data_IF_043305590000
#
_entry.id   IF_043305590000
#
_cell.length_a   1.000
_cell.length_b   1.000
_cell.length_c   1.000
_cell.angle_alpha   90.00
_cell.angle_beta   90.00
_cell.angle_gamma   90.00
#
_symmetry.space_group_name_H-M   'P 1'
#
loop_
_entity.id
_entity.type
_entity.pdbx_description
1 polymer ?
#
# COMPACT_ATOMS: atom_id res chain seq x y z
N UNK A 1 33.17 13.36 2.44
CA UNK A 1 32.09 15.11 2.88
C UNK A 1 30.97 13.88 3.00
N UNK A 2 30.63 13.63 4.38
CA UNK A 2 29.50 12.92 4.16
C UNK A 2 28.17 13.54 3.96
N UNK A 3 27.53 12.61 3.11
CA UNK A 3 26.01 13.23 3.88
C UNK A 3 25.10 11.80 3.85
N UNK A 4 24.73 11.92 5.07
CA UNK A 4 23.51 11.00 6.02
C UNK A 4 22.44 11.17 5.35
N UNK A 5 21.85 11.04 4.29
CA UNK A 5 20.49 11.03 4.49
C UNK A 5 19.62 10.13 5.10
N UNK A 6 18.77 11.09 5.85
CA UNK A 6 17.74 9.77 6.23
C UNK A 6 16.72 9.01 5.78
N UNK A 7 17.19 7.56 5.53
CA UNK A 7 16.53 7.28 4.78
C UNK A 7 14.61 6.66 5.53
N UNK A 8 14.17 6.72 4.97
CA UNK A 8 12.46 7.06 5.70
C UNK A 8 11.96 7.24 4.10
N UNK A 9 12.17 5.88 3.54
CA UNK A 9 11.10 5.27 2.74
C UNK A 9 11.36 4.13 1.96
N UNK A 10 11.21 3.01 1.99
CA UNK A 10 11.53 2.03 1.47
C UNK A 10 10.26 0.78 1.26
N UNK A 11 9.09 0.80 2.01
CA UNK A 11 8.30 0.08 2.53
C UNK A 11 6.99 -0.07 1.72
N UNK A 12 6.62 0.36 0.54
CA UNK A 12 5.62 0.24 -0.17
C UNK A 12 5.83 -1.24 -1.13
N UNK A 13 7.07 -1.38 -1.66
CA UNK A 13 7.07 -2.62 -2.50
C UNK A 13 7.21 -3.93 -1.86
N UNK A 14 7.81 -4.29 -1.05
CA UNK A 14 7.96 -4.99 -0.22
C UNK A 14 7.03 -6.47 0.27
N UNK A 15 6.14 -5.49 1.05
CA UNK A 15 5.06 -6.44 1.77
C UNK A 15 3.90 -6.51 0.47
N UNK A 16 4.42 -5.72 -0.90
CA UNK A 16 3.15 -5.59 -1.33
C UNK A 16 3.58 -7.13 -3.21
N UNK A 17 4.53 -6.67 -3.08
CA UNK A 17 5.62 -7.83 -4.31
C UNK A 17 7.17 -8.31 -3.66
N UNK A 18 7.08 -8.06 -2.69
CA UNK A 18 8.46 -9.50 -2.69
C UNK A 18 8.68 -10.21 -2.63
N UNK A 19 8.72 -10.89 -3.40
CA UNK A 19 8.67 -12.52 -3.39
C UNK A 19 10.49 -13.29 -3.13
N UNK A 20 10.31 -14.49 -2.63
CA UNK A 20 9.31 -15.24 -2.50
C UNK A 20 8.18 -15.00 -1.54
N UNK A 21 6.78 -15.51 -1.96
CA UNK A 21 5.83 -14.26 -0.86
C UNK A 21 4.60 -15.59 -0.79
N UNK A 22 3.82 -15.21 0.35
CA UNK A 22 2.46 -16.69 0.39
C UNK A 22 1.54 -15.55 0.01
N UNK A 23 0.09 -16.00 0.36
CA UNK A 23 -1.03 -15.24 0.13
C UNK A 23 -1.33 -13.99 0.37
N UNK A 24 -1.15 -13.33 1.39
CA UNK A 24 -1.34 -12.70 2.35
C UNK A 24 -0.57 -11.39 2.06
N UNK A 25 1.31 -11.72 1.89
CA UNK A 25 2.11 -10.65 2.25
C UNK A 25 3.71 -11.03 1.46
N UNK A 26 4.38 -10.47 1.17
CA UNK A 26 5.49 -10.00 0.57
C UNK A 26 6.26 -9.90 2.08
N UNK A 27 7.38 -10.31 1.72
CA UNK A 27 8.78 -10.69 2.50
C UNK A 27 9.97 -10.13 2.19
N UNK A 28 10.10 -9.81 0.84
CA UNK A 28 11.29 -9.15 0.14
C UNK A 28 11.57 -8.16 -0.37
N UNK A 29 12.83 -7.46 -0.60
CA UNK A 29 13.17 -5.89 -1.33
C UNK A 29 12.90 -4.78 -0.21
N UNK A 30 12.91 -5.06 1.26
CA UNK A 30 12.81 -3.98 2.52
C UNK A 30 14.37 -3.50 2.20
N UNK A 31 13.98 -1.63 2.48
CA UNK A 31 14.62 -1.04 1.90
C UNK A 31 15.48 -0.91 0.29
N UNK A 32 14.74 -1.04 -0.26
CA UNK A 32 14.77 -1.57 -1.76
C UNK A 32 16.00 -2.37 -2.22
N UNK A 33 16.42 -3.49 -0.80
CA UNK A 33 17.50 -4.41 -1.19
C UNK A 33 17.37 -5.62 -2.14
N UNK A 34 18.24 -5.02 -3.17
CA UNK A 34 17.98 -6.02 -4.53
C UNK A 34 16.86 -6.06 -5.24
N UNK A 35 16.69 -4.14 -5.71
CA UNK A 35 16.22 -3.61 -6.45
C UNK A 35 17.20 -2.43 -7.28
N UNK A 36 17.03 -2.44 -8.52
CA UNK A 36 16.11 -2.63 -9.40
C UNK A 36 16.15 -4.34 -9.63
N UNK A 37 14.83 -5.04 -10.18
CA UNK A 37 14.99 -6.40 -10.67
C UNK A 37 14.33 -6.71 -11.72
N UNK A 38 14.65 -8.09 -12.57
CA UNK A 38 13.97 -8.47 -13.71
C UNK A 38 12.58 -8.25 -14.17
N UNK A 39 12.06 -7.90 -12.80
CA UNK A 39 10.61 -8.24 -12.67
C UNK A 39 9.96 -6.70 -12.34
N UNK A 40 10.57 -5.94 -11.47
CA UNK A 40 10.66 -4.71 -11.07
C UNK A 40 11.51 -3.78 -10.88
N UNK A 41 11.49 -2.61 -11.73
CA UNK A 41 12.28 -1.33 -11.85
C UNK A 41 12.20 -0.09 -10.88
N UNK A 42 12.88 0.93 -10.83
CA UNK A 42 11.84 2.09 -10.49
C UNK A 42 11.02 2.78 -10.15
N UNK A 43 10.60 2.80 -11.92
CA UNK A 43 9.21 3.24 -12.46
C UNK A 43 8.26 2.55 -12.12
N UNK A 44 8.02 1.28 -11.96
CA UNK A 44 7.05 0.54 -11.13
C UNK A 44 7.22 0.64 -9.42
N UNK A 45 8.28 1.07 -8.80
CA UNK A 45 8.28 1.39 -7.70
C UNK A 45 7.30 2.83 -7.36
N UNK A 46 8.11 4.18 -7.97
CA UNK A 46 7.54 5.19 -8.37
C UNK A 46 5.82 5.33 -8.73
N UNK A 47 5.34 4.32 -9.86
CA UNK A 47 4.43 4.21 -9.76
C UNK A 47 3.57 3.35 -8.88
N UNK A 48 3.86 2.52 -8.20
CA UNK A 48 2.87 1.96 -6.91
C UNK A 48 2.96 2.55 -5.55
N UNK A 49 4.02 3.81 -5.81
CA UNK A 49 4.50 5.03 -4.14
C UNK A 49 3.34 6.27 -4.60
N UNK A 50 3.41 6.17 -6.24
CA UNK A 50 1.95 7.49 -5.91
C UNK A 50 0.60 6.63 -5.55
N UNK A 51 0.40 5.41 -5.76
CA UNK A 51 -0.99 5.08 -5.56
C UNK A 51 -0.64 4.92 -3.98
N UNK A 52 0.10 4.61 -3.54
CA UNK A 52 -0.05 4.87 -1.94
C UNK A 52 -0.21 6.15 -1.43
N UNK A 53 0.74 7.31 -2.03
CA UNK A 53 0.12 8.80 -1.98
C UNK A 53 -1.30 8.91 -2.17
N UNK A 54 -1.92 8.27 -3.45
CA UNK A 54 -3.55 8.86 -3.29
C UNK A 54 -4.07 8.33 -2.50
N UNK A 55 -3.86 6.66 -1.82
CA UNK A 55 -4.51 6.19 -0.68
C UNK A 55 -4.71 7.39 0.48
N UNK A 56 -3.51 7.35 1.07
CA UNK A 56 -2.99 8.74 1.80
C UNK A 56 -3.76 9.91 1.63
N UNK A 57 -4.05 10.44 0.72
CA UNK A 57 -4.36 11.93 0.66
C UNK A 57 -5.83 11.51 0.10
N UNK A 58 -6.99 10.33 0.01
CA UNK A 58 -8.12 10.04 0.25
C UNK A 58 -8.62 10.28 1.57
N UNK A 59 -7.32 9.69 2.88
CA UNK A 59 -7.81 9.75 3.56
C UNK A 59 -7.48 11.01 4.67
N UNK A 60 -6.88 11.82 4.54
CA UNK A 60 -6.16 13.11 4.43
C UNK A 60 -7.43 14.11 4.42
N UNK A 61 -8.05 14.14 3.09
CA UNK A 61 -9.01 14.89 3.07
C UNK A 61 -10.48 14.88 4.17
N UNK A 62 -10.57 13.19 4.14
CA UNK A 62 -11.90 13.08 5.12
C UNK A 62 -11.23 13.34 6.85
N UNK A 63 -10.34 13.69 7.30
CA UNK A 63 -10.09 14.16 8.34
C UNK A 63 -9.50 15.70 8.93
N UNK A 64 -9.62 16.13 7.76
CA UNK A 64 -8.92 17.40 7.27
C UNK A 64 -9.68 18.56 9.06
N UNK A 65 -8.79 19.55 8.99
CA UNK A 65 -9.38 20.77 10.08
C UNK A 65 -9.46 20.44 11.42
N UNK A 66 -9.24 19.35 11.85
CA UNK A 66 -9.04 18.68 13.37
C UNK A 66 -7.92 17.80 13.65
N UNK A 67 -7.50 17.47 12.73
CA UNK A 67 -6.30 16.06 12.79
C UNK A 67 -4.55 16.90 13.42
N UNK A 68 -4.34 16.21 14.78
CA UNK A 68 -2.94 16.99 14.73
C UNK A 68 -2.01 16.57 14.32
N UNK A 69 -1.25 17.51 13.46
CA UNK A 69 -0.36 16.87 12.78
C UNK A 69 0.64 15.59 13.28
N UNK A 70 0.79 15.17 14.31
CA UNK A 70 1.94 14.35 14.68
C UNK A 70 0.61 12.73 14.36
N UNK A 71 -0.13 13.08 14.63
CA UNK A 71 -1.50 11.45 14.31
C UNK A 71 -1.44 11.67 12.98
N UNK A 72 -1.42 12.82 12.04
CA UNK A 72 -1.12 12.53 10.37
C UNK A 72 -0.32 12.03 10.26
N UNK A 73 0.98 12.46 10.76
CA UNK A 73 2.34 11.39 10.05
C UNK A 73 2.54 9.94 10.47
N UNK A 74 1.67 9.83 12.03
CA UNK A 74 1.61 8.13 12.10
C UNK A 74 0.48 7.35 11.56
N UNK A 75 -0.33 7.50 11.33
CA UNK A 75 -1.09 7.53 10.26
C UNK A 75 -0.76 7.50 8.71
N UNK A 76 -0.60 8.35 8.61
CA UNK A 76 0.29 7.91 6.93
C UNK A 76 1.04 6.88 6.56
N UNK A 77 1.84 7.03 7.92
CA UNK A 77 3.37 6.40 7.44
C UNK A 77 2.48 4.68 8.10
N UNK A 78 1.57 4.70 8.46
CA UNK A 78 1.00 3.19 8.87
C UNK A 78 -0.04 3.10 7.88
N UNK A 79 -0.96 3.46 7.05
CA UNK A 79 -1.36 3.45 6.28
C UNK A 79 -0.69 2.44 4.87
N UNK A 80 0.86 3.78 4.61
CA UNK A 80 1.29 3.40 3.39
C UNK A 80 2.18 2.82 3.45
N UNK A 81 2.45 2.43 4.48
CA UNK A 81 3.87 1.63 4.88
C UNK A 81 2.80 -0.05 5.14
N UNK A 82 2.25 -0.10 5.53
CA UNK A 82 1.31 -1.60 5.82
C UNK A 82 0.12 -2.00 5.27
N UNK A 83 -0.68 -1.17 5.54
CA UNK A 83 -2.38 -1.04 5.01
C UNK A 83 -2.25 -1.39 3.61
N UNK A 84 -1.57 -0.46 2.95
CA UNK A 84 -2.09 -0.04 1.73
C UNK A 84 -1.08 -1.46 0.75
N UNK A 85 0.22 -1.70 1.04
CA UNK A 85 1.02 -2.76 0.69
C UNK A 85 0.24 -4.39 0.39
N UNK A 86 -0.27 -3.89 1.91
CA UNK A 86 -0.97 -6.13 2.41
C UNK A 86 -1.80 -5.52 1.47
N UNK A 87 -3.04 -4.81 1.05
CA UNK A 87 -4.23 -4.93 0.11
C UNK A 87 -3.67 -4.80 -1.41
N UNK A 88 -2.67 -4.32 -1.43
CA UNK A 88 -1.96 -4.36 -2.95
C UNK A 88 -1.40 -5.71 -3.28
N UNK A 89 -0.67 -6.37 -2.47
CA UNK A 89 -0.67 -8.02 -2.75
C UNK A 89 -1.95 -8.36 -2.72
N UNK A 90 -2.63 -8.71 -2.08
CA UNK A 90 -3.51 -9.42 -2.28
C UNK A 90 -4.56 -9.21 -3.81
N UNK A 91 -4.55 -8.26 -4.07
CA UNK A 91 -5.16 -8.53 -5.69
C UNK A 91 -4.08 -7.97 -6.89
N UNK A 92 -2.98 -7.08 -6.52
CA UNK A 92 -2.01 -7.11 -8.03
C UNK A 92 -1.30 -8.13 -7.39
N UNK A 93 -0.42 -8.55 -6.74
CA UNK A 93 0.44 -9.69 -6.48
C UNK A 93 0.20 -11.26 -7.20
N UNK A 94 1.05 -11.58 -7.71
CA UNK A 94 1.06 -12.90 -8.66
C UNK A 94 0.58 -14.33 -7.55
N UNK A 95 1.24 -13.86 -6.23
CA UNK A 95 1.07 -14.79 -5.20
C UNK A 95 -0.36 -14.70 -4.39
N UNK A 96 -1.11 -13.70 -4.73
CA UNK A 96 -2.10 -13.14 -3.99
C UNK A 96 -3.69 -13.80 -4.08
N UNK A 97 -3.55 -14.07 -2.73
CA UNK A 97 -4.77 -15.13 -2.46
C UNK A 97 -6.24 -14.50 -3.27
N UNK A 98 -6.36 -13.19 -3.46
CA UNK A 98 -7.38 -12.69 -4.38
C UNK A 98 -7.38 -12.45 -6.03
N UNK A 99 -5.92 -12.68 -6.22
CA UNK A 99 -5.42 -12.34 -6.93
C UNK A 99 -5.78 -12.78 -8.46
N UNK A 100 -6.46 -12.23 -9.71
CA UNK A 100 -6.75 -13.34 -10.89
C UNK A 100 -5.43 -13.66 -12.04
N UNK A 101 -3.89 -13.30 -11.32
CA UNK A 101 -2.88 -14.31 -12.03
C UNK A 101 -2.16 -14.92 -11.51
N UNK A 102 -3.12 -15.45 -9.94
CA UNK A 102 -2.69 -16.63 -8.74
C UNK A 102 -3.14 -17.68 -9.80
N UNK A 103 -1.61 -18.88 -9.78
CA UNK A 103 -1.67 -20.11 -10.62
C UNK A 103 -2.96 -21.15 -10.33
N UNK A 104 -3.16 -20.97 -8.79
CA UNK A 104 -4.28 -22.22 -8.20
C UNK A 104 -5.06 -21.19 -6.57
N UNK A 105 -5.82 -22.22 -6.63
CA UNK A 105 -7.20 -21.62 -5.44
C UNK A 105 -7.66 -20.18 -6.13
N UNK A 106 -8.08 -20.13 -7.09
CA UNK A 106 -8.42 -18.71 -7.70
C UNK A 106 -10.39 -18.19 -6.56
N UNK A 107 -10.04 -17.34 -6.00
CA UNK A 107 -11.01 -16.53 -5.50
C UNK A 107 -12.15 -16.59 -6.56
N UNK A 108 -13.70 -17.12 -5.83
CA UNK A 108 -14.83 -17.24 -6.73
C UNK A 108 -14.55 -17.62 -8.11
N UNK A 109 -13.32 -18.75 -8.40
CA UNK A 109 -12.95 -19.35 -9.60
C UNK A 109 -12.40 -18.57 -10.58
N UNK A 110 -12.28 -16.94 -10.34
CA UNK A 110 -11.52 -15.63 -11.30
C UNK A 110 -10.93 -14.91 -10.67
N UNK A 111 -10.75 -14.70 -9.16
CA UNK A 111 -9.93 -14.18 -8.84
C UNK A 111 -10.64 -12.09 -8.73
N UNK A 112 -10.22 -11.15 -8.65
CA UNK A 112 -10.57 -9.77 -7.98
C UNK A 112 -9.90 -8.91 -9.33
N UNK A 113 -10.62 -8.47 -10.09
CA UNK A 113 -10.22 -7.48 -11.11
C UNK A 113 -9.93 -6.00 -10.51
N UNK A 114 -8.82 -5.08 -10.30
CA UNK A 114 -8.79 -4.33 -9.91
C UNK A 114 -8.03 -3.65 -10.82
N UNK A 115 -8.73 -2.55 -11.87
CA UNK A 115 -7.28 -1.97 -12.79
C UNK A 115 -6.15 -1.29 -12.48
N UNK A 116 -6.99 -0.35 -11.78
CA UNK A 116 -6.15 0.77 -11.26
C UNK A 116 -6.38 1.75 -10.29
N UNK A 117 -7.28 0.92 -9.55
CA UNK A 117 -6.85 0.91 -7.65
C UNK A 117 -8.39 1.44 -7.05
N UNK A 118 -9.43 1.15 -7.85
CA UNK A 118 -10.74 1.16 -7.15
C UNK A 118 -10.97 0.04 -5.67
N UNK A 119 -10.48 -0.63 -5.40
CA UNK A 119 -10.69 -1.42 -4.21
C UNK A 119 -9.06 -1.14 -3.34
N UNK A 120 -8.09 -1.21 -3.96
CA UNK A 120 -6.95 -1.06 -3.34
C UNK A 120 -6.42 0.58 -3.05
N UNK A 121 -7.02 1.10 -3.60
CA UNK A 121 -6.40 2.42 -3.33
C UNK A 121 -7.54 3.55 -2.76
N UNK A 122 -9.16 3.56 -3.27
CA UNK A 122 -10.14 3.99 -3.49
C UNK A 122 -10.99 3.46 -1.87
N UNK A 123 -10.93 2.33 -2.13
CA UNK A 123 -12.25 1.88 -1.10
C UNK A 123 -11.06 1.67 0.39
N UNK A 124 -9.98 1.33 0.19
CA UNK A 124 -8.93 1.44 1.50
C UNK A 124 -8.75 3.00 2.23
N UNK A 125 -8.36 3.45 1.11
CA UNK A 125 -8.70 4.97 1.42
C UNK A 125 -9.78 5.57 2.24
N UNK A 126 -11.28 4.88 1.54
CA UNK A 126 -12.00 6.03 1.75
C UNK A 126 -12.83 5.47 3.02
N UNK A 127 -12.39 3.78 3.46
CA UNK A 127 -13.05 2.98 4.74
C UNK A 127 -12.07 3.76 5.81
N UNK A 128 -10.56 3.62 5.35
CA UNK A 128 -9.33 4.29 6.34
C UNK A 128 -10.06 5.87 6.93
N UNK A 129 -10.60 6.63 5.97
CA UNK A 129 -11.12 7.40 6.22
C UNK A 129 -12.68 8.06 6.98
N UNK A 130 -13.17 6.99 6.71
CA UNK A 130 -14.69 6.72 7.61
C UNK A 130 -13.86 6.66 8.95
N UNK A 131 -13.41 5.34 8.80
CA UNK A 131 -12.70 5.29 10.47
C UNK A 131 -12.35 6.25 11.21
N UNK A 132 -11.25 7.05 10.75
CA UNK A 132 -10.40 8.46 11.27
C UNK A 132 -11.68 9.25 11.30
N UNK A 133 -13.02 9.82 10.26
CA UNK A 133 -13.85 10.58 10.88
C UNK A 133 -14.56 10.07 12.06
N UNK A 134 -14.55 9.06 11.88
CA UNK A 134 -15.92 8.42 13.05
C UNK A 134 -14.90 8.31 14.37
N UNK A 135 -13.96 8.32 14.60
CA UNK A 135 -12.78 8.62 15.77
C UNK A 135 -12.70 9.51 16.62
N UNK A 136 -12.95 11.07 15.47
CA UNK A 136 -12.67 12.29 15.73
C UNK A 136 -14.38 12.72 15.98
N UNK A 137 -14.56 12.42 17.28
CA UNK A 137 -15.67 13.15 17.86
C UNK A 137 -16.77 14.23 17.10
N UNK A 138 -18.22 13.74 16.99
CA UNK A 138 -19.04 15.28 16.66
C UNK A 138 -18.96 16.28 17.62
N UNK A 139 -18.83 17.36 16.61
CA UNK A 139 -18.75 18.89 17.00
C UNK A 139 -19.98 18.91 17.92
#
# INVERSE_FOLDING_TARGET
MSLTLPQAASSTTFLAFGTPSNGFIGQHFFGLNKFPSQSFDYGYFLYQWAFAIAAAGITSGSIAERTQFVAYLIYSSFLTGFVYPIVSHWLWSADGWASPARADNLLFGSGVIDFAGSGVVHLVGGIAGLWGALMKAPA
#
